data_IF_948491614717
#
_entry.id   IF_948491614717
#
_cell.length_a   1.000
_cell.length_b   1.000
_cell.length_c   1.000
_cell.angle_alpha   90.00
_cell.angle_beta   90.00
_cell.angle_gamma   90.00
#
_symmetry.space_group_name_H-M   'P 1'
#
loop_
_entity.id
_entity.type
_entity.pdbx_description
1 polymer ?
#
# COMPACT_ATOMS: atom_id res chain seq x y z
N UNK A 1 1.35 -20.03 -14.81
CA UNK A 1 0.41 -19.75 -13.78
C UNK A 1 -0.92 -18.59 -13.86
N UNK A 2 -1.97 -18.95 -14.38
CA UNK A 2 -2.79 -17.92 -14.89
C UNK A 2 -4.11 -17.83 -13.72
N UNK A 3 -3.69 -16.20 -13.23
CA UNK A 3 -5.17 -15.83 -12.21
C UNK A 3 -6.19 -15.18 -13.05
N UNK A 4 -6.95 -15.74 -12.55
CA UNK A 4 -8.71 -14.83 -13.53
C UNK A 4 -8.66 -13.51 -13.16
N UNK A 5 -7.86 -13.40 -11.76
CA UNK A 5 -8.50 -11.22 -11.99
C UNK A 5 -6.73 -11.01 -11.67
N UNK A 6 -6.71 -9.84 -11.83
CA UNK A 6 -5.63 -8.77 -11.47
C UNK A 6 -5.47 -7.92 -10.52
N UNK A 7 -4.78 -7.39 -9.39
CA UNK A 7 -4.25 -5.97 -7.87
C UNK A 7 -4.28 -5.55 -9.42
N UNK A 8 -4.70 -4.14 -9.39
CA UNK A 8 -3.70 -2.91 -9.76
C UNK A 8 -3.43 -2.03 -8.70
N UNK A 9 -2.23 -1.68 -8.11
CA UNK A 9 -1.76 -0.85 -7.33
C UNK A 9 -1.86 0.30 -7.44
N UNK A 10 -2.48 1.40 -7.79
CA UNK A 10 -2.57 2.70 -8.38
C UNK A 10 -1.89 3.67 -7.33
N UNK A 11 -0.76 4.28 -7.66
CA UNK A 11 -0.69 5.15 -6.45
C UNK A 11 -1.22 6.54 -6.46
N UNK A 12 -1.64 7.03 -5.53
CA UNK A 12 -2.28 8.21 -5.68
C UNK A 12 -1.56 9.43 -5.42
N UNK A 13 -0.93 9.17 -4.00
CA UNK A 13 0.07 10.08 -3.54
C UNK A 13 0.93 9.80 -2.81
N UNK A 14 2.61 10.44 -2.11
CA UNK A 14 3.13 10.09 -1.85
C UNK A 14 3.61 11.24 -1.19
N UNK A 15 4.06 11.15 0.11
CA UNK A 15 5.02 11.96 1.52
C UNK A 15 6.08 10.97 1.69
N UNK A 16 7.40 11.12 1.21
CA UNK A 16 8.24 10.54 1.43
C UNK A 16 9.02 10.42 2.89
N UNK A 17 8.00 11.50 3.93
CA UNK A 17 8.57 11.31 5.01
C UNK A 17 10.18 12.33 5.17
N UNK A 18 10.48 12.41 6.61
CA UNK A 18 12.34 12.68 6.92
C UNK A 18 12.82 12.12 8.17
N UNK A 19 13.91 12.13 8.27
CA UNK A 19 14.56 11.56 9.78
C UNK A 19 15.62 12.97 9.81
N UNK A 20 15.62 13.70 10.73
CA UNK A 20 16.37 14.59 11.06
C UNK A 20 17.40 13.89 12.56
N UNK A 21 17.66 12.84 13.12
CA UNK A 21 18.07 12.03 14.14
C UNK A 21 17.15 12.25 15.31
N UNK A 22 16.87 13.25 15.76
CA UNK A 22 15.99 13.90 17.27
C UNK A 22 13.85 13.67 16.67
N UNK A 23 14.16 14.30 15.94
CA UNK A 23 12.66 14.50 15.14
C UNK A 23 12.71 13.12 14.07
N UNK A 24 11.34 12.91 13.76
CA UNK A 24 10.78 12.12 12.71
C UNK A 24 9.84 12.27 12.14
N UNK A 25 9.27 12.12 10.69
CA UNK A 25 7.83 11.80 10.20
C UNK A 25 8.39 10.80 9.42
N UNK A 26 7.38 9.78 9.87
CA UNK A 26 7.39 8.97 8.61
C UNK A 26 6.51 9.06 7.09
N UNK A 27 6.88 8.13 6.39
CA UNK A 27 6.38 8.38 5.24
C UNK A 27 4.80 7.98 5.21
N UNK A 28 4.33 8.61 4.10
CA UNK A 28 2.59 8.64 3.99
C UNK A 28 2.08 8.25 2.12
N UNK A 29 1.64 7.10 2.08
CA UNK A 29 1.43 6.60 1.06
C UNK A 29 -0.06 5.94 0.52
N UNK A 30 -0.12 6.55 -0.23
CA UNK A 30 -1.75 6.67 -0.70
C UNK A 30 -1.94 6.15 -2.30
N UNK A 31 -3.18 5.26 -1.97
CA UNK A 31 -3.25 4.14 -3.23
C UNK A 31 -4.60 3.57 -3.18
N UNK A 32 -5.00 3.38 -4.77
CA UNK A 32 -6.35 3.24 -5.01
C UNK A 32 -6.05 1.62 -5.64
N UNK A 33 -6.23 -0.08 -4.86
CA UNK A 33 -5.76 -1.25 -4.94
C UNK A 33 -7.58 -1.51 -6.12
N UNK A 34 -7.05 -1.83 -7.21
CA UNK A 34 -8.42 -2.12 -7.76
C UNK A 34 -8.35 -3.96 -8.61
N UNK A 35 -9.30 -4.18 -8.05
CA UNK A 35 -9.30 -5.64 -8.59
C UNK A 35 -9.78 -5.81 -10.07
N UNK A 36 -9.81 -6.38 -11.17
CA UNK A 36 -9.93 -6.32 -12.26
C UNK A 36 -9.94 -7.45 -13.04
N UNK A 37 -10.68 -8.20 -13.67
CA UNK A 37 -10.14 -9.58 -14.47
C UNK A 37 -8.95 -9.24 -15.65
N UNK A 38 -8.66 -10.47 -15.47
CA UNK A 38 -6.92 -10.16 -16.36
C UNK A 38 -7.29 -10.58 -17.87
N UNK A 39 -8.44 -10.98 -18.24
CA UNK A 39 -8.84 -10.59 -19.94
C UNK A 39 -9.41 -8.95 -20.11
N UNK A 40 -10.32 -8.36 -19.32
CA UNK A 40 -9.98 -7.08 -19.45
C UNK A 40 -9.90 -6.50 -18.22
N UNK A 41 -9.17 -5.52 -18.46
CA UNK A 41 -8.47 -4.64 -16.96
C UNK A 41 -9.47 -3.42 -16.83
N UNK A 42 -9.94 -3.21 -17.77
CA UNK A 42 -10.90 -1.96 -18.19
C UNK A 42 -12.25 -2.16 -17.23
N UNK A 43 -12.37 -3.31 -16.74
CA UNK A 43 -13.35 -4.18 -16.21
C UNK A 43 -13.06 -4.13 -14.32
N UNK A 44 -13.08 -2.84 -13.80
CA UNK A 44 -13.24 -2.84 -12.41
C UNK A 44 -13.97 -3.37 -11.42
N UNK A 45 -13.90 -4.77 -10.86
CA UNK A 45 -14.40 -5.38 -10.32
C UNK A 45 -14.92 -4.73 -8.32
N UNK A 46 -13.72 -4.14 -8.27
CA UNK A 46 -13.79 -3.69 -6.94
C UNK A 46 -12.78 -3.02 -6.71
N UNK A 47 -12.68 -1.57 -6.03
CA UNK A 47 -11.50 -0.76 -5.76
C UNK A 47 -11.80 -0.56 -4.00
N UNK A 48 -10.70 -0.07 -3.61
CA UNK A 48 -10.07 -0.39 -2.22
C UNK A 48 -9.79 1.06 -2.03
N UNK A 49 -9.59 2.25 -1.21
CA UNK A 49 -8.66 3.23 -0.92
C UNK A 49 -7.78 3.01 0.14
N UNK A 50 -6.45 2.79 0.30
CA UNK A 50 -5.58 2.96 1.57
C UNK A 50 -5.11 4.23 1.28
N UNK A 51 -5.61 5.18 2.54
CA UNK A 51 -4.96 6.53 2.83
C UNK A 51 -4.13 7.12 3.80
N UNK A 52 -3.05 7.05 2.88
CA UNK A 52 -1.71 7.65 4.54
C UNK A 52 -1.36 6.58 4.69
N UNK A 53 -0.85 5.30 4.14
CA UNK A 53 -0.76 4.48 5.02
C UNK A 53 1.26 4.94 5.31
N UNK A 54 1.33 4.45 6.61
CA UNK A 54 2.67 5.21 7.23
C UNK A 54 3.75 4.19 7.06
N UNK A 55 4.85 4.73 6.84
CA UNK A 55 6.43 4.28 6.59
C UNK A 55 7.28 4.85 7.21
N UNK A 56 7.39 3.57 7.97
CA UNK A 56 8.69 4.44 9.36
C UNK A 56 9.11 2.67 9.34
N UNK A 57 10.98 2.49 9.81
CA UNK A 57 11.65 1.66 9.88
C UNK A 57 12.17 1.63 11.59
N UNK A 58 12.34 0.84 12.53
CA UNK A 58 13.13 0.50 13.44
C UNK A 58 14.43 1.70 13.52
N UNK A 59 14.47 2.15 14.30
CA UNK A 59 15.85 2.73 14.52
C UNK A 59 15.79 4.30 13.42
N UNK A 60 16.92 4.66 13.16
CA UNK A 60 17.24 5.37 12.05
C UNK A 60 16.74 4.88 10.64
N UNK A 61 16.05 6.26 10.09
CA UNK A 61 15.89 5.66 8.47
C UNK A 61 16.45 7.13 7.58
N UNK A 62 17.35 7.30 7.07
CA UNK A 62 18.03 7.79 6.03
C UNK A 62 17.46 7.96 4.69
N UNK A 63 16.95 6.96 4.30
CA UNK A 63 16.30 6.51 3.16
C UNK A 63 14.89 6.97 2.57
N UNK A 64 14.89 7.63 1.71
CA UNK A 64 12.97 7.55 1.52
C UNK A 64 12.55 6.71 0.71
N UNK A 65 13.50 6.17 0.17
CA UNK A 65 12.68 4.39 -0.64
C UNK A 65 12.33 3.90 0.09
N UNK A 66 13.39 3.33 1.47
CA UNK A 66 13.04 2.47 2.60
C UNK A 66 11.91 2.98 3.54
N UNK A 67 11.59 3.97 3.33
CA UNK A 67 9.93 4.72 4.37
C UNK A 67 8.72 3.94 3.25
N UNK A 68 9.01 4.78 2.62
CA UNK A 68 8.17 4.77 1.35
C UNK A 68 7.51 3.12 1.04
N UNK A 69 8.79 2.27 0.81
CA UNK A 69 8.43 0.83 0.65
C UNK A 69 7.59 0.01 1.83
N UNK A 70 7.28 0.82 3.04
CA UNK A 70 7.33 0.53 4.24
C UNK A 70 5.71 0.92 4.28
N UNK A 71 5.24 2.03 3.79
CA UNK A 71 4.51 2.63 3.12
C UNK A 71 2.92 1.17 2.62
N UNK A 72 3.51 1.17 1.50
CA UNK A 72 3.47 -0.16 0.61
C UNK A 72 3.38 -1.58 1.49
N UNK A 73 4.21 -1.77 1.83
CA UNK A 73 4.31 -3.23 2.33
C UNK A 73 3.01 -2.75 3.88
N UNK A 74 2.90 -1.76 4.12
CA UNK A 74 1.54 -1.51 5.23
C UNK A 74 -0.14 -1.33 4.57
N UNK A 75 -0.32 -1.13 3.71
CA UNK A 75 -0.93 -1.27 2.47
C UNK A 75 -1.05 -2.76 2.55
N UNK A 76 -0.26 -2.87 2.16
CA UNK A 76 -0.83 -4.95 1.67
C UNK A 76 -1.38 -5.33 2.54
N UNK A 77 -0.17 -5.58 4.39
CA UNK A 77 -0.87 -5.70 5.33
C UNK A 77 -2.56 -5.76 6.11
N UNK A 78 -2.55 -4.44 5.99
CA UNK A 78 -4.06 -4.00 5.95
C UNK A 78 -4.96 -4.66 5.11
N UNK A 79 -4.75 -4.75 4.07
CA UNK A 79 -5.70 -5.55 2.96
C UNK A 79 -6.13 -6.88 3.37
N UNK A 80 -4.59 -7.70 3.64
CA UNK A 80 -4.70 -9.00 3.93
C UNK A 80 -5.55 -8.99 5.25
N UNK A 81 -5.55 -8.76 6.49
CA UNK A 81 -6.19 -8.99 7.28
C UNK A 81 -7.64 -8.28 7.19
N UNK A 82 -7.79 -7.09 6.46
CA UNK A 82 -9.17 -7.15 5.55
C UNK A 82 -10.29 -8.36 5.12
N UNK A 83 -9.41 -8.67 4.25
CA UNK A 83 -9.62 -9.86 3.59
C UNK A 83 -9.86 -11.26 4.69
N UNK A 84 -9.18 -11.63 4.97
CA UNK A 84 -8.83 -12.88 5.96
C UNK A 84 -10.41 -12.10 7.50
N UNK A 85 -10.66 -11.02 7.78
CA UNK A 85 -11.58 -11.11 8.59
C UNK A 85 -13.07 -10.79 7.43
N UNK A 86 -13.22 -10.78 6.22
CA UNK A 86 -14.05 -10.87 5.47
C UNK A 86 -14.35 -12.15 4.70
N UNK A 87 -13.45 -13.00 4.77
CA UNK A 87 -13.69 -14.14 4.02
C UNK A 87 -13.86 -15.81 4.77
N UNK A 88 -13.21 -15.57 6.01
CA UNK A 88 -13.28 -16.50 6.76
C UNK A 88 -13.48 -16.34 8.32
N UNK A 89 -14.68 -14.84 8.32
CA UNK A 89 -15.03 -14.38 9.45
C UNK A 89 -16.58 -14.44 9.42
#
# INVERSE_FOLDING_TARGET
>A
TSARYNLIVQTVWIYPGWDAGIMKQPAKVSTNLKFVETANKSNVLLEITSEEAPGDQWGNNYSNESRIGEGYAKTAKSLSKMILKKAYK
#
